data_IF_502344053099
#
_entry.id   IF_502344053099
#
_cell.length_a   1.000
_cell.length_b   1.000
_cell.length_c   1.000
_cell.angle_alpha   90.00
_cell.angle_beta   90.00
_cell.angle_gamma   90.00
#
_symmetry.space_group_name_H-M   'P 1'
#
loop_
_entity.id
_entity.type
_entity.pdbx_description
1 polymer ?
#
# COMPACT_ATOMS: atom_id res chain seq x y z
N UNK A 1 -15.19 8.46 -11.62
CA UNK A 1 -14.81 8.80 -10.63
C UNK A 1 -13.91 8.35 -9.88
N UNK A 2 -12.87 9.28 -9.04
CA UNK A 2 -11.94 8.95 -8.74
C UNK A 2 -11.48 7.30 -7.90
N UNK A 3 -10.65 6.38 -8.52
CA UNK A 3 -10.25 5.22 -8.20
C UNK A 3 -10.13 4.94 -6.59
N UNK A 4 -9.65 6.03 -6.13
CA UNK A 4 -8.61 6.24 -5.37
C UNK A 4 -8.84 7.47 -4.55
N UNK A 5 -9.84 7.92 -3.60
CA UNK A 5 -9.68 9.53 -3.11
C UNK A 5 -8.78 9.66 -1.85
N UNK A 6 -7.99 9.08 -2.17
CA UNK A 6 -7.10 9.32 -1.06
C UNK A 6 -5.34 9.33 -1.66
N UNK A 7 -4.27 10.18 -0.99
CA UNK A 7 -2.63 9.98 -1.77
C UNK A 7 -2.13 8.70 -0.93
N UNK A 8 -1.60 7.96 -2.00
CA UNK A 8 -0.92 6.38 -2.10
C UNK A 8 0.49 6.87 -1.90
N UNK A 9 1.10 6.92 -0.52
CA UNK A 9 2.63 7.32 -0.92
C UNK A 9 3.62 6.11 -0.99
N UNK A 10 4.26 5.86 -1.50
CA UNK A 10 5.52 4.79 -1.87
C UNK A 10 6.67 5.00 -1.67
N UNK A 11 7.14 4.39 0.01
CA UNK A 11 8.24 4.73 0.45
C UNK A 11 9.83 3.91 0.61
N UNK A 12 10.29 4.38 -0.35
CA UNK A 12 11.76 2.90 -0.23
C UNK A 12 12.75 3.44 0.53
N UNK A 13 13.15 2.15 1.60
CA UNK A 13 14.09 2.53 1.93
C UNK A 13 15.59 1.45 2.03
N UNK A 14 16.26 2.24 1.41
CA UNK A 14 17.60 0.96 0.80
C UNK A 14 18.22 0.04 1.93
N UNK A 15 18.78 -1.07 1.56
CA UNK A 15 19.92 -1.95 2.74
C UNK A 15 20.55 -2.12 2.28
N UNK A 16 21.46 -1.89 3.75
CA UNK A 16 22.89 -2.17 2.60
C UNK A 16 22.90 -4.06 2.49
N UNK A 17 23.92 -4.35 1.34
CA UNK A 17 23.91 -5.55 0.83
C UNK A 17 22.55 -6.19 0.03
N UNK A 18 21.81 -5.47 -0.61
CA UNK A 18 21.11 -5.96 -2.52
C UNK A 18 20.13 -5.17 -1.83
N UNK A 19 18.88 -4.93 -1.06
CA UNK A 19 17.52 -5.13 -1.02
C UNK A 19 17.37 -3.67 -0.33
N UNK A 20 16.15 -3.32 -0.68
CA UNK A 20 15.26 -2.37 -0.76
C UNK A 20 14.11 -2.36 0.17
N UNK A 21 13.44 -2.02 1.48
CA UNK A 21 12.31 -1.94 1.76
C UNK A 21 11.48 -1.12 1.15
N UNK A 22 10.45 -1.41 0.50
CA UNK A 22 9.42 -0.75 0.03
C UNK A 22 8.01 -0.68 1.07
N UNK A 23 7.80 0.29 1.19
CA UNK A 23 6.30 0.85 2.16
C UNK A 23 5.41 1.33 1.26
N UNK A 24 4.05 0.94 1.23
CA UNK A 24 2.84 1.96 0.56
C UNK A 24 2.55 2.18 1.87
N UNK A 25 2.29 3.84 1.94
CA UNK A 25 1.61 4.50 3.21
C UNK A 25 0.25 5.40 2.79
N UNK A 26 -0.56 5.20 4.03
CA UNK A 26 -1.94 5.56 3.54
C UNK A 26 -2.89 6.57 4.31
N UNK A 27 -2.81 7.63 4.34
CA UNK A 27 -3.83 8.73 6.08
C UNK A 27 -3.08 8.32 7.19
N UNK A 28 -1.55 8.15 6.76
CA UNK A 28 -0.11 8.04 7.77
C UNK A 28 -0.32 6.65 8.83
N UNK A 29 -0.71 5.90 7.69
CA UNK A 29 -0.88 4.28 8.17
C UNK A 29 -0.15 3.23 6.77
N UNK A 30 0.76 2.54 7.40
CA UNK A 30 1.38 1.47 6.57
C UNK A 30 0.65 0.58 6.16
N UNK A 31 0.34 0.48 4.98
CA UNK A 31 -0.69 -0.82 4.53
C UNK A 31 -0.10 -1.86 3.93
N UNK A 32 1.06 -1.72 3.67
CA UNK A 32 2.18 -2.93 2.89
C UNK A 32 3.25 -2.66 2.80
N UNK A 33 4.06 -3.75 3.49
CA UNK A 33 5.57 -3.33 2.88
C UNK A 33 6.06 -4.68 2.98
N UNK A 34 7.15 -4.88 1.77
CA UNK A 34 7.77 -5.68 1.38
C UNK A 34 9.29 -5.57 0.96
N UNK A 35 10.08 -6.21 1.01
CA UNK A 35 11.57 -6.72 0.56
C UNK A 35 12.29 -6.30 -1.05
N UNK A 36 12.21 -5.52 -1.73
CA UNK A 36 13.10 -5.94 -3.16
C UNK A 36 14.39 -6.67 -2.75
N UNK A 37 14.65 -7.55 -3.68
CA UNK A 37 15.89 -8.72 -3.84
C UNK A 37 16.13 -8.48 -5.41
N UNK A 38 17.02 -7.66 -5.85
CA UNK A 38 17.81 -7.69 -6.98
C UNK A 38 17.90 -8.91 -8.33
N UNK A 39 18.07 -10.01 -7.34
CA UNK A 39 18.41 -11.27 -7.90
C UNK A 39 16.90 -12.19 -8.28
N UNK A 40 16.03 -11.24 -7.57
CA UNK A 40 14.40 -12.05 -7.74
C UNK A 40 13.40 -11.43 -8.60
N UNK A 41 12.91 -11.85 -9.57
CA UNK A 41 11.57 -11.38 -10.42
C UNK A 41 10.34 -11.67 -9.48
N UNK A 42 10.15 -10.76 -8.54
CA UNK A 42 9.09 -10.92 -7.52
C UNK A 42 8.87 -9.65 -7.58
N UNK A 43 8.46 -8.40 -8.18
CA UNK A 43 8.73 -7.02 -8.09
C UNK A 43 7.25 -7.10 -8.32
N UNK A 44 5.98 -7.68 -9.84
CA UNK A 44 5.14 -8.03 -10.01
C UNK A 44 4.36 -8.38 -9.04
N UNK A 45 4.67 -9.59 -8.37
CA UNK A 45 3.89 -10.31 -7.46
C UNK A 45 3.86 -9.38 -6.49
N UNK A 46 4.71 -9.01 -5.65
CA UNK A 46 4.56 -7.62 -4.78
C UNK A 46 4.35 -6.50 -5.31
N UNK A 47 4.03 -6.00 -6.19
CA UNK A 47 3.34 -4.77 -7.22
C UNK A 47 1.46 -5.15 -7.23
N UNK A 48 1.04 -6.37 -7.21
CA UNK A 48 0.02 -7.19 -6.98
C UNK A 48 -0.52 -7.30 -5.66
N UNK A 49 0.05 -7.59 -4.96
CA UNK A 49 0.14 -7.64 -3.50
C UNK A 49 -0.24 -6.47 -2.74
N UNK A 50 0.59 -5.20 -3.25
CA UNK A 50 0.06 -4.05 -2.88
C UNK A 50 -0.98 -3.45 -3.60
N UNK A 51 -1.43 -3.86 -4.70
CA UNK A 51 -3.04 -2.98 -5.15
C UNK A 51 -3.79 -3.83 -4.71
N UNK A 52 -3.97 -4.95 -4.27
CA UNK A 52 -4.61 -5.86 -3.31
C UNK A 52 -4.84 -5.19 -2.29
N UNK A 53 -3.86 -4.50 -0.87
CA UNK A 53 -3.94 -4.20 0.30
C UNK A 53 -4.34 -2.76 0.12
N UNK A 54 -4.04 -1.86 -1.29
CA UNK A 54 -4.44 -0.71 -1.22
C UNK A 54 -6.26 -0.96 -1.57
N UNK A 55 -6.75 -1.79 -1.97
CA UNK A 55 -8.46 -1.91 -2.90
C UNK A 55 -9.38 -2.33 -1.46
N UNK A 56 -8.18 -2.89 -0.13
CA UNK A 56 -9.02 -3.20 0.97
C UNK A 56 -9.29 -2.02 1.60
N UNK A 57 -7.84 -1.48 1.88
CA UNK A 57 -7.90 -0.19 2.49
C UNK A 57 -9.21 0.49 2.38
N UNK A 58 -9.42 0.81 0.38
CA UNK A 58 -9.89 1.75 -0.12
C UNK A 58 -11.74 1.45 0.69
N UNK A 59 -12.03 -0.37 0.59
CA UNK A 59 -13.24 -0.62 1.33
C UNK A 59 -13.68 -0.26 2.45
N UNK A 60 -12.30 -0.48 3.13
CA UNK A 60 -12.48 -0.22 4.55
C UNK A 60 -13.05 1.37 5.27
N UNK A 61 -12.39 2.26 4.62
CA UNK A 61 -12.49 3.72 4.30
C UNK A 61 -13.72 4.15 4.36
N UNK A 62 -14.30 3.27 2.93
CA UNK A 62 -15.85 3.79 2.52
C UNK A 62 -16.79 3.27 3.64
N UNK A 63 -16.46 2.14 4.11
CA UNK A 63 -17.74 1.40 5.13
C UNK A 63 -17.23 2.51 6.15
N UNK A 64 -16.24 2.88 6.95
CA UNK A 64 -16.28 3.80 7.97
C UNK A 64 -16.93 5.31 7.51
N UNK A 65 -16.37 5.73 6.71
CA UNK A 65 -17.30 7.01 5.79
C UNK A 65 -19.09 7.40 6.17
N UNK A 66 -19.38 5.85 5.72
CA UNK A 66 -20.71 5.34 6.06
C UNK A 66 -21.31 5.35 6.75
N UNK A 67 -20.43 4.82 7.63
CA UNK A 67 -20.75 4.55 9.23
C UNK A 67 -20.97 6.04 10.24
N UNK A 68 -20.28 7.17 9.80
CA UNK A 68 -19.98 8.56 10.23
C UNK A 68 -21.33 9.40 10.39
N UNK A 69 -22.06 9.34 9.05
CA UNK A 69 -23.66 9.84 8.62
C UNK A 69 -24.54 9.47 9.30
N UNK A 70 -24.71 8.34 9.52
CA UNK A 70 -25.39 7.44 10.34
C UNK A 70 -26.04 7.69 11.88
N UNK A 71 -25.46 8.81 12.26
CA UNK A 71 -25.97 9.19 14.11
C UNK A 71 -26.56 10.96 13.95
#
# INVERSE_FOLDING_TARGET
>A
SLKYPFIIHVNEKPMIGISSEITIVIDDVDIFKTMTNPKQEYLEVMAQQAILAINNYAKQRALFSKRKIRF
#
